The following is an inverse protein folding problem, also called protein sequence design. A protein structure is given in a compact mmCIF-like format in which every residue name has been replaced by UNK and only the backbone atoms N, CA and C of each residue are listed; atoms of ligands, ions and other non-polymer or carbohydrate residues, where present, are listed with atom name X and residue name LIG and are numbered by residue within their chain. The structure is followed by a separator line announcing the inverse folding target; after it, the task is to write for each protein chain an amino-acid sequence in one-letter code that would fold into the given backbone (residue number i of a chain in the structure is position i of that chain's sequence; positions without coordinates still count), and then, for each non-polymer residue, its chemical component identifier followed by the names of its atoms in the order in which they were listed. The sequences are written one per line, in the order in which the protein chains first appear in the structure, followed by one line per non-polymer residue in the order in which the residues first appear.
data_IF_661921710626
#
_entry.id   IF_661921710626
#
_cell.length_a   1.000
_cell.length_b   1.000
_cell.length_c   1.000
_cell.angle_alpha   90.00
_cell.angle_beta   90.00
_cell.angle_gamma   90.00
#
_symmetry.space_group_name_H-M   'P 1'
#
loop_
_entity.id
_entity.type
_entity.pdbx_description
1 polymer ?
#
# COMPACT_ATOMS: atom_id res chain seq x y z
N UNK A 1 14.95 1.60 4.13
CA UNK A 1 14.24 1.23 5.35
C UNK A 1 13.69 1.86 6.28
N UNK A 2 12.00 2.11 6.31
CA UNK A 2 11.32 3.25 7.09
C UNK A 2 10.61 2.20 7.98
N UNK A 3 10.10 2.47 9.31
CA UNK A 3 9.25 1.73 10.17
C UNK A 3 8.63 2.17 10.51
N UNK A 4 7.21 2.43 10.30
CA UNK A 4 6.12 3.26 10.21
C UNK A 4 5.26 2.89 11.83
N UNK A 5 5.13 3.67 12.94
CA UNK A 5 4.69 3.37 14.21
C UNK A 5 3.41 2.85 14.14
N UNK A 6 2.73 2.06 15.01
CA UNK A 6 1.64 1.37 14.81
C UNK A 6 0.19 2.80 14.95
N UNK A 7 0.31 3.43 16.03
CA UNK A 7 -0.28 5.20 16.04
C UNK A 7 -0.52 6.00 14.93
N UNK A 8 0.48 5.89 13.72
CA UNK A 8 0.69 6.52 12.78
C UNK A 8 -0.41 5.73 11.33
N UNK A 9 -0.40 4.77 11.75
CA UNK A 9 -1.44 3.72 10.35
C UNK A 9 -2.32 4.32 9.74
N UNK A 10 -3.04 5.55 10.37
CA UNK A 10 -4.00 6.28 9.68
C UNK A 10 -3.83 7.26 9.12
N UNK A 11 -2.56 7.89 8.81
CA UNK A 11 -1.88 8.71 8.08
C UNK A 11 -1.12 8.20 6.68
N UNK A 12 -0.72 7.08 7.01
CA UNK A 12 -0.49 6.23 6.02
C UNK A 12 -1.02 5.36 5.45
N UNK A 13 -2.43 4.86 5.54
CA UNK A 13 -3.43 4.00 5.53
C UNK A 13 -4.78 4.74 5.51
N UNK A 14 -5.06 5.80 4.83
CA UNK A 14 -6.44 6.84 4.68
C UNK A 14 -7.30 5.69 3.87
N UNK A 15 -8.34 5.58 4.69
CA UNK A 15 -9.76 5.19 4.78
C UNK A 15 -9.92 3.37 4.48
N UNK A 16 -8.22 2.64 4.84
CA UNK A 16 -7.86 1.21 5.42
C UNK A 16 -9.02 1.31 6.73
N UNK A 17 -10.07 -0.32 7.22
CA UNK A 17 -10.04 -0.66 8.46
C UNK A 17 -8.47 -1.03 9.61
N UNK A 18 -8.43 0.31 10.13
CA UNK A 18 -6.84 0.61 11.02
C UNK A 18 -7.01 -1.41 11.47
N UNK A 19 -5.73 -2.29 11.26
CA UNK A 19 -5.68 -4.04 11.60
C UNK A 19 -5.91 -3.87 12.98
N UNK A 20 -6.55 -4.63 13.53
CA UNK A 20 -5.48 -4.84 14.98
C UNK A 20 -4.51 -4.85 15.16
N UNK A 21 -3.42 -4.01 16.13
CA UNK A 21 -2.05 -3.85 16.12
C UNK A 21 -1.49 -5.16 15.86
N UNK A 22 -1.94 -6.35 15.97
CA UNK A 22 -1.11 -7.46 15.63
C UNK A 22 -1.56 -8.31 14.40
N UNK A 23 -2.00 -7.68 13.59
CA UNK A 23 -2.31 -7.64 12.00
C UNK A 23 -2.34 -6.94 10.78
N UNK A 24 -0.88 -5.81 11.06
CA UNK A 24 -0.95 -4.95 10.32
C UNK A 24 -0.10 -5.14 9.55
N UNK A 25 -0.30 -6.22 8.49
CA UNK A 25 0.54 -6.49 7.30
C UNK A 25 0.51 -5.65 6.18
N UNK A 26 1.94 -5.02 6.04
CA UNK A 26 1.95 -4.41 4.63
C UNK A 26 2.98 -4.71 4.24
N UNK A 27 2.91 -5.10 2.93
CA UNK A 27 4.89 -5.05 2.20
C UNK A 27 4.81 -4.24 1.09
N UNK A 28 6.55 -3.74 1.14
CA UNK A 28 6.63 -2.83 -0.09
C UNK A 28 7.04 -4.05 -1.07
N UNK A 29 6.16 -3.03 -1.93
CA UNK A 29 7.08 -3.83 -3.73
C UNK A 29 8.34 -2.34 -4.07
N UNK A 30 9.13 -2.75 -4.56
CA UNK A 30 10.12 -2.19 -4.80
C UNK A 30 9.85 -1.94 -6.64
N UNK A 31 9.63 -0.82 -7.35
CA UNK A 31 9.67 -0.86 -8.54
C UNK A 31 10.31 -0.01 -9.50
N UNK A 32 10.57 -0.11 -10.74
CA UNK A 32 11.85 0.68 -11.71
C UNK A 32 10.99 1.44 -11.46
N UNK A 33 9.28 1.83 -12.31
CA UNK A 33 9.00 2.78 -12.58
C UNK A 33 7.41 2.92 -11.80
N UNK A 34 7.30 3.87 -11.08
CA UNK A 34 5.90 3.93 -9.97
C UNK A 34 4.56 4.34 -11.04
N UNK A 35 4.48 4.99 -11.93
CA UNK A 35 3.73 4.96 -13.17
C UNK A 35 3.26 3.51 -13.99
N UNK A 36 4.26 2.89 -14.20
CA UNK A 36 3.79 1.97 -14.98
C UNK A 36 3.30 0.51 -14.02
N UNK A 37 3.89 0.76 -13.10
CA UNK A 37 3.48 -0.60 -12.03
C UNK A 37 1.72 0.42 -11.89
N UNK A 38 1.57 1.32 -11.36
CA UNK A 38 0.13 1.69 -11.53
C UNK A 38 -0.64 1.47 -12.21
N UNK A 39 -0.08 1.72 -13.56
CA UNK A 39 -1.34 1.36 -14.84
C UNK A 39 -1.57 -0.01 -15.10
N UNK A 40 -0.28 -0.81 -14.40
CA UNK A 40 -0.57 -2.32 -14.46
C UNK A 40 -1.68 -2.49 -13.54
N UNK A 41 -1.35 -2.59 -12.25
CA UNK A 41 -2.37 -2.76 -10.82
C UNK A 41 -3.85 -2.15 -11.64
N UNK A 42 -4.00 -1.17 -12.00
CA UNK A 42 -5.39 -0.51 -12.60
C UNK A 42 -5.81 -0.99 -13.69
N UNK A 43 -5.29 -1.50 -14.61
CA UNK A 43 -5.75 -2.36 -15.80
C UNK A 43 -5.83 -3.69 -15.38
N UNK A 44 -5.68 -3.90 -14.31
CA UNK A 44 -6.91 -5.48 -13.42
C UNK A 44 -7.87 -5.06 -13.22
N UNK A 45 -8.47 -3.84 -12.98
CA UNK A 45 -9.47 -3.33 -12.47
C UNK A 45 -9.23 -3.41 -10.73
N UNK A 46 -8.32 -2.96 -10.62
CA UNK A 46 -7.72 -3.03 -8.83
C UNK A 46 -7.75 -1.07 -8.25
N UNK A 47 -8.28 -1.01 -7.55
CA UNK A 47 -8.43 0.75 -7.25
C UNK A 47 -6.91 1.02 -6.70
N UNK A 48 -5.95 1.68 -6.35
CA UNK A 48 -5.70 2.55 -5.92
C UNK A 48 -5.63 3.96 -5.47
N UNK A 49 -4.36 3.82 -3.92
CA UNK A 49 -4.18 5.20 -3.34
C UNK A 49 -3.05 5.62 -3.17
N UNK A 50 -2.81 7.41 -3.56
CA UNK A 50 -1.50 7.80 -3.58
C UNK A 50 -1.00 7.35 -2.18
N UNK A 51 -0.06 7.10 -2.05
CA UNK A 51 1.03 6.83 -0.73
C UNK A 51 2.29 7.70 -0.59
N UNK A 52 2.89 8.75 0.40
CA UNK A 52 4.37 8.74 0.17
C UNK A 52 4.93 9.07 -1.54
N UNK A 53 5.75 8.42 -1.66
CA UNK A 53 6.32 8.66 -2.87
C UNK A 53 6.27 7.41 -3.94
N UNK A 54 4.81 6.82 -3.98
CA UNK A 54 4.28 5.79 -4.75
C UNK A 54 2.91 5.49 -4.58
N UNK A 55 2.39 4.22 -4.27
CA UNK A 55 1.19 3.88 -3.98
C UNK A 55 0.91 3.19 -3.63
N UNK A 56 -0.44 2.67 -2.59
CA UNK A 56 -1.04 1.76 -1.74
C UNK A 56 -2.06 0.76 -2.77
N UNK A 57 -2.05 -0.25 -2.23
CA UNK A 57 -3.31 -1.33 -2.66
C UNK A 57 -3.59 -1.58 -1.34
N UNK A 58 -5.53 -1.66 -1.02
CA UNK A 58 -6.01 -2.07 -0.13
C UNK A 58 -5.78 -3.21 0.47
N UNK A 59 -5.82 -4.04 1.14
CA UNK A 59 -5.69 -5.74 1.75
C UNK A 59 -7.18 -6.02 1.29
N UNK A 60 -8.16 -5.14 0.38
CA UNK A 60 -9.32 -5.67 0.42
C UNK A 60 -9.37 -5.96 -1.14
N UNK A 61 -8.31 -5.42 -1.71
CA UNK A 61 -8.21 -5.99 -3.04
C UNK A 61 -6.99 -6.26 -3.09
N UNK A 62 -6.27 -6.68 -2.16
CA UNK A 62 -4.50 -7.68 -2.62
C UNK A 62 -4.75 -8.88 -1.73
N UNK A 63 -6.10 -9.56 -1.30
CA UNK A 63 -5.88 -10.94 -0.63
C UNK A 63 -5.26 -11.00 0.93
N UNK A 64 -5.64 -9.80 1.36
CA UNK A 64 -5.75 -9.86 2.88
C UNK A 64 -4.72 -9.15 3.02
N UNK A 65 -3.33 -9.05 2.33
CA UNK A 65 -2.33 -7.74 2.82
C UNK A 65 -2.87 -6.50 1.75
N UNK A 66 -2.21 -5.33 2.63
CA UNK A 66 -1.98 -4.19 2.42
C UNK A 66 -0.42 -4.04 1.25
N UNK A 67 -0.49 -3.75 0.27
CA UNK A 67 0.40 -3.63 -0.93
C UNK A 67 1.14 -2.25 -0.56
N UNK A 68 2.31 -1.61 -0.42
CA UNK A 68 3.25 -0.35 -0.63
C UNK A 68 4.06 -0.57 -2.12
N UNK A 69 3.78 0.47 -3.16
CA UNK A 69 4.44 0.53 -4.15
C UNK A 69 5.18 1.45 -4.49
N UNK A 70 6.66 1.14 -4.66
CA UNK A 70 7.36 2.59 -4.12
C UNK A 70 9.05 2.11 -5.11
N UNK A 71 9.34 3.57 -5.48
CA UNK A 71 10.91 3.26 -6.50
C UNK A 71 11.99 2.20 -5.48
N UNK A 72 12.61 1.64 -6.56
CA UNK A 72 13.87 1.36 -5.99
C UNK A 72 14.98 1.98 -5.99
#
# INVERSE_FOLDING_TARGET
MEIVRASHAGDVLPDEPVPASSYLAAMTVLVDDVGDARKIVESGGTVTQPAGGGFFVSARHAYGAGLFFTRG
#
